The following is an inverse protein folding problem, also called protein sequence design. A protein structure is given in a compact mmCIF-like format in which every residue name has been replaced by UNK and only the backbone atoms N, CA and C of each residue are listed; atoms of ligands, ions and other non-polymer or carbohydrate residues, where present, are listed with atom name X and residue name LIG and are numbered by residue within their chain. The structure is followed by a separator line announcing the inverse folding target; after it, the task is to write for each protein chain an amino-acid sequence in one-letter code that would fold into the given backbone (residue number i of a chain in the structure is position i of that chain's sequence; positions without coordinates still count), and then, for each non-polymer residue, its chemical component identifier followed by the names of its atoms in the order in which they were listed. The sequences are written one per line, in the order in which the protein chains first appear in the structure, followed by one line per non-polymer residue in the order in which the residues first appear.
data_IF_344533372818
#
_entry.id   IF_344533372818
#
_cell.length_a   1.000
_cell.length_b   1.000
_cell.length_c   1.000
_cell.angle_alpha   90.00
_cell.angle_beta   90.00
_cell.angle_gamma   90.00
#
_symmetry.space_group_name_H-M   'P 1'
#
loop_
_entity.id
_entity.type
_entity.pdbx_description
1 polymer ?
#
# COMPACT_ATOMS: atom_id res chain seq x y z
N UNK A 1 -4.03 -12.10 -14.30
CA UNK A 1 -4.77 -11.18 -14.97
C UNK A 1 -4.84 -10.11 -14.26
N UNK A 2 -4.47 -9.14 -15.00
CA UNK A 2 -4.56 -7.55 -14.32
C UNK A 2 -5.74 -6.54 -14.49
N UNK A 3 -5.97 -5.87 -13.91
CA UNK A 3 -6.95 -4.95 -14.00
C UNK A 3 -6.78 -3.80 -15.00
N UNK A 4 -7.56 -3.01 -15.31
CA UNK A 4 -7.06 -1.63 -15.81
C UNK A 4 -6.33 -0.46 -15.06
N UNK A 5 -5.30 0.48 -15.45
CA UNK A 5 -4.44 0.56 -14.52
C UNK A 5 -3.51 0.57 -13.66
N UNK A 6 -3.55 -0.93 -13.90
CA UNK A 6 -2.37 -1.49 -12.88
C UNK A 6 -3.17 -2.17 -11.95
N UNK A 7 -4.08 -2.06 -12.05
CA UNK A 7 -5.05 -2.42 -10.37
C UNK A 7 -4.81 -4.32 -10.56
N UNK A 8 -4.41 -5.27 -9.24
CA UNK A 8 -4.35 -6.31 -9.19
C UNK A 8 -5.78 -6.86 -8.91
N UNK A 9 -6.16 -7.94 -9.27
CA UNK A 9 -7.25 -8.63 -8.34
C UNK A 9 -7.43 -8.46 -7.16
N UNK A 10 -6.26 -8.74 -6.50
CA UNK A 10 -6.20 -8.22 -4.98
C UNK A 10 -6.35 -6.72 -4.56
N UNK A 11 -6.68 -5.72 -4.96
CA UNK A 11 -6.99 -4.85 -4.99
C UNK A 11 -8.71 -4.70 -4.59
N UNK A 12 -10.03 -5.47 -5.34
CA UNK A 12 -11.17 -5.80 -5.13
C UNK A 12 -11.10 -6.93 -3.92
N UNK A 13 -10.29 -8.42 -3.96
CA UNK A 13 -10.25 -8.80 -2.84
C UNK A 13 -10.17 -8.43 -1.20
N UNK A 14 -9.24 -7.49 -1.17
CA UNK A 14 -9.08 -6.57 -0.28
C UNK A 14 -10.25 -5.60 0.07
N UNK A 15 -10.67 -5.40 -0.43
CA UNK A 15 -12.15 -4.16 -0.78
C UNK A 15 -11.05 -2.99 -0.16
N UNK A 16 -10.05 -2.43 -1.09
CA UNK A 16 -9.55 -1.32 -1.38
C UNK A 16 -10.65 -0.67 -2.55
N UNK A 17 -10.64 -1.55 -3.42
CA UNK A 17 -12.02 -0.77 -4.43
C UNK A 17 -12.90 -2.09 -4.46
N UNK A 18 -13.98 -1.37 -5.64
CA UNK A 18 -15.05 -2.02 -6.35
C UNK A 18 -14.36 -2.25 -7.40
N UNK A 19 -15.21 -2.95 -8.30
CA UNK A 19 -15.28 -2.75 -10.00
C UNK A 19 -15.97 -1.87 -10.32
N UNK A 20 -16.93 -1.05 -9.87
CA UNK A 20 -17.52 -0.09 -10.17
C UNK A 20 -16.35 0.81 -10.34
N UNK A 21 -15.58 1.07 -9.03
CA UNK A 21 -14.68 2.49 -8.63
C UNK A 21 -13.62 2.23 -9.70
N UNK A 22 -13.26 1.04 -10.15
CA UNK A 22 -12.17 1.12 -10.97
C UNK A 22 -13.03 1.45 -12.55
N UNK A 23 -14.27 0.99 -12.85
CA UNK A 23 -14.86 1.35 -13.86
C UNK A 23 -14.66 3.03 -14.37
N UNK A 24 -14.91 3.62 -13.14
CA UNK A 24 -15.64 5.55 -12.99
C UNK A 24 -13.65 6.24 -13.07
N UNK A 25 -12.54 5.16 -12.30
CA UNK A 25 -11.26 5.92 -12.37
C UNK A 25 -11.01 5.38 -13.56
N UNK A 26 -11.37 4.39 -14.85
CA UNK A 26 -10.81 4.81 -16.06
C UNK A 26 -11.61 5.66 -16.68
N UNK A 27 -12.83 6.24 -16.67
CA UNK A 27 -13.12 6.84 -17.01
C UNK A 27 -12.98 8.47 -16.76
N UNK A 28 -11.98 8.84 -15.35
CA UNK A 28 -11.03 9.70 -15.38
C UNK A 28 -10.41 9.92 -15.93
N UNK A 29 -9.04 8.39 -15.69
CA UNK A 29 -8.12 8.87 -16.45
C UNK A 29 -8.15 8.86 -18.56
N UNK A 30 -9.10 9.21 -18.86
CA UNK A 30 -9.43 9.20 -20.12
C UNK A 30 -9.72 9.96 -20.22
N UNK A 31 -10.72 11.04 -19.05
CA UNK A 31 -10.45 12.45 -19.28
C UNK A 31 -9.70 13.60 -19.14
N UNK A 32 -8.76 12.73 -18.26
CA UNK A 32 -7.64 13.79 -17.42
C UNK A 32 -6.18 13.83 -18.73
N UNK A 33 -5.77 14.95 -18.21
CA UNK A 33 -4.46 15.06 -18.90
C UNK A 33 -3.19 14.35 -18.39
N UNK A 34 -3.35 14.16 -16.79
CA UNK A 34 -2.99 13.40 -15.59
C UNK A 34 -2.88 11.68 -16.19
N UNK A 35 -1.74 11.38 -16.80
CA UNK A 35 -1.36 9.76 -17.58
C UNK A 35 -0.93 8.98 -16.58
N UNK A 36 -0.86 9.59 -15.19
CA UNK A 36 0.07 8.54 -14.33
C UNK A 36 -0.83 7.69 -13.67
N UNK A 37 -0.59 6.52 -14.05
CA UNK A 37 -1.98 5.18 -13.34
C UNK A 37 -1.43 5.49 -12.01
N UNK A 38 0.11 4.99 -11.71
CA UNK A 38 0.49 4.73 -10.32
C UNK A 38 -0.60 6.00 -9.57
N UNK A 39 -0.77 6.87 -9.86
CA UNK A 39 -1.36 8.50 -8.82
C UNK A 39 -2.80 7.98 -8.62
N UNK A 40 -4.04 7.17 -9.23
CA UNK A 40 -5.28 6.90 -9.03
C UNK A 40 -4.82 5.73 -8.02
N UNK A 41 -4.16 4.33 -8.71
CA UNK A 41 -3.95 3.42 -7.44
C UNK A 41 -3.47 4.26 -6.33
N UNK A 42 -2.89 4.71 -5.99
CA UNK A 42 -1.92 5.83 -4.82
C UNK A 42 -3.59 6.48 -3.89
N UNK A 43 -3.92 6.74 -4.97
CA UNK A 43 -5.02 7.74 -4.10
C UNK A 43 -6.15 6.73 -3.75
N UNK A 44 -6.45 5.71 -4.68
CA UNK A 44 -6.99 4.76 -4.46
C UNK A 44 -6.65 3.82 -2.80
N UNK A 45 -5.95 3.77 -2.37
CA UNK A 45 -4.97 3.28 -1.32
C UNK A 45 -5.12 4.20 -0.18
N UNK A 46 -4.81 5.41 -0.56
CA UNK A 46 -4.84 6.87 0.56
C UNK A 46 -6.14 6.71 0.89
N UNK A 47 -7.59 6.98 0.14
CA UNK A 47 -8.80 6.90 0.54
C UNK A 47 -8.92 5.59 1.46
N UNK A 48 -8.77 4.38 0.86
CA UNK A 48 -8.92 3.00 2.13
C UNK A 48 -8.92 3.28 3.01
N UNK A 49 -7.39 3.65 3.06
CA UNK A 49 -6.39 3.74 4.59
C UNK A 49 -7.75 4.74 5.42
N UNK A 50 -7.52 6.20 4.89
CA UNK A 50 -8.51 6.86 5.71
C UNK A 50 -9.36 6.67 6.08
N UNK A 51 -10.65 5.62 5.60
CA UNK A 51 -11.68 5.33 5.93
C UNK A 51 -11.62 4.06 6.44
N UNK A 52 -10.69 3.79 6.76
CA UNK A 52 -10.52 2.52 7.95
C UNK A 52 -9.47 3.04 9.12
N UNK A 53 -10.11 3.39 10.04
CA UNK A 53 -9.11 3.95 11.05
C UNK A 53 -8.51 2.65 11.94
N UNK A 54 -8.77 1.75 11.59
CA UNK A 54 -8.35 0.59 12.40
C UNK A 54 -8.72 -0.68 11.79
N UNK A 55 -7.38 -1.42 11.44
CA UNK A 55 -6.99 -2.38 10.54
C UNK A 55 -6.73 -3.54 11.59
N UNK A 56 -7.33 -4.86 11.39
CA UNK A 56 -6.89 -5.82 12.14
C UNK A 56 -5.58 -6.25 11.38
N UNK A 57 -4.41 -6.96 12.63
CA UNK A 57 -3.26 -7.54 11.79
C UNK A 57 -3.49 -8.27 10.52
N UNK A 58 -3.97 -9.05 10.14
CA UNK A 58 -4.17 -9.50 8.94
C UNK A 58 -4.64 -8.92 7.54
N UNK A 59 -5.46 -8.00 7.97
CA UNK A 59 -5.08 -7.08 6.80
C UNK A 59 -3.98 -5.98 6.36
N UNK A 60 -3.61 -5.61 7.70
CA UNK A 60 -2.15 -5.04 7.82
C UNK A 60 -1.24 -5.67 7.09
N UNK A 61 -1.03 -7.24 7.35
CA UNK A 61 0.08 -8.16 6.68
C UNK A 61 -0.48 -8.14 5.13
N UNK A 62 -1.90 -8.71 4.59
CA UNK A 62 -1.96 -8.41 3.12
C UNK A 62 -2.07 -7.23 2.72
N UNK A 63 -1.88 -6.17 2.97
CA UNK A 63 -2.07 -4.64 2.05
C UNK A 63 -0.13 -4.45 2.33
N UNK A 64 0.48 -5.00 3.29
CA UNK A 64 1.41 -4.97 3.07
C UNK A 64 2.22 -5.71 1.78
N UNK A 65 1.82 -6.78 1.46
CA UNK A 65 2.80 -8.04 0.61
C UNK A 65 1.73 -7.20 -0.56
N UNK A 66 0.31 -6.36 -0.70
CA UNK A 66 0.12 -6.07 -1.73
C UNK A 66 0.82 -4.89 -2.47
N UNK A 67 1.81 -4.15 -1.59
CA UNK A 67 3.09 -3.26 -1.81
C UNK A 67 3.79 -3.87 -2.12
N UNK A 68 4.33 -4.79 -1.80
CA UNK A 68 5.90 -5.86 -2.65
C UNK A 68 5.35 -6.36 -3.62
N UNK A 69 4.05 -6.75 -3.85
CA UNK A 69 3.79 -7.27 -5.61
C UNK A 69 3.34 -6.48 -6.67
N UNK A 70 3.30 -4.78 -5.79
CA UNK A 70 3.01 -4.01 -7.39
C UNK A 70 3.97 -3.99 -8.17
N UNK A 71 3.25 -3.51 -9.81
CA UNK A 71 4.26 -3.82 -10.88
C UNK A 71 4.96 -2.50 -10.72
N UNK A 72 4.51 -1.28 -9.90
CA UNK A 72 5.45 -0.50 -10.06
C UNK A 72 6.11 -0.36 -8.50
N UNK A 73 7.47 -0.34 -8.59
CA UNK A 73 8.16 -0.56 -7.32
C UNK A 73 8.14 0.45 -6.76
N UNK A 74 7.73 1.78 -7.19
CA UNK A 74 8.02 3.39 -6.55
C UNK A 74 6.33 3.39 -5.47
N UNK A 75 5.71 2.55 -6.27
CA UNK A 75 4.48 2.55 -5.89
C UNK A 75 3.84 1.59 -4.49
N UNK A 76 4.59 0.79 -4.97
CA UNK A 76 4.85 -0.40 -4.24
C UNK A 76 5.34 -0.11 -2.90
N UNK A 77 6.49 0.16 -2.61
CA UNK A 77 7.27 0.88 -2.00
C UNK A 77 6.91 1.74 -1.33
N UNK A 78 6.14 3.06 -1.76
CA UNK A 78 5.34 4.14 -1.05
C UNK A 78 4.07 3.45 -0.30
N UNK A 79 3.37 2.20 -0.34
CA UNK A 79 2.43 1.83 0.31
C UNK A 79 3.08 0.84 1.70
N UNK A 80 3.68 0.26 1.10
CA UNK A 80 4.76 -0.67 2.50
C UNK A 80 5.04 0.32 3.21
N UNK A 81 5.42 1.57 3.02
CA UNK A 81 5.97 2.72 4.28
C UNK A 81 5.03 3.38 4.60
N UNK A 82 3.63 3.44 4.14
CA UNK A 82 2.67 3.83 4.98
C UNK A 82 1.98 2.12 5.56
N UNK A 83 2.29 1.59 5.61
CA UNK A 83 1.86 0.35 6.42
C UNK A 83 2.82 0.61 7.63
N UNK A 84 4.25 0.17 7.58
CA UNK A 84 4.86 0.15 8.55
C UNK A 84 4.71 1.18 9.81
N UNK A 85 4.29 2.06 8.87
CA UNK A 85 3.73 3.54 10.06
C UNK A 85 2.90 3.59 10.54
N UNK A 86 1.86 2.53 10.17
CA UNK A 86 0.01 2.40 11.07
C UNK A 86 0.48 2.24 12.39
N UNK A 87 -0.38 2.95 13.33
CA UNK A 87 -0.48 2.26 14.78
C UNK A 87 -0.65 1.03 14.54
N UNK A 88 -0.52 -0.33 15.30
CA UNK A 88 -0.88 -1.37 15.44
C UNK A 88 -0.28 -2.36 14.71
N UNK A 89 0.62 -2.04 13.77
CA UNK A 89 1.33 -2.71 12.87
C UNK A 89 2.20 -3.62 13.54
N UNK A 90 1.99 -4.66 13.08
CA UNK A 90 2.62 -5.79 13.45
C UNK A 90 3.92 -5.94 13.29
N UNK A 91 4.72 -6.99 14.52
CA UNK A 91 6.81 -6.91 14.61
C UNK A 91 7.03 -7.47 13.56
N UNK A 92 6.48 -8.48 12.89
CA UNK A 92 7.07 -9.25 12.01
C UNK A 92 6.61 -8.88 10.46
N UNK A 93 5.56 -7.90 10.49
CA UNK A 93 5.83 -6.99 9.38
C UNK A 93 6.82 -5.98 9.23
N UNK A 94 7.08 -5.40 10.70
CA UNK A 94 8.68 -4.44 10.78
C UNK A 94 9.77 -5.09 10.53
N UNK A 95 9.94 -6.31 11.06
CA UNK A 95 11.11 -7.28 10.96
C UNK A 95 11.31 -7.45 9.54
N UNK A 96 10.27 -8.27 8.76
CA UNK A 96 10.62 -8.36 7.50
C UNK A 96 10.78 -6.99 6.17
N UNK A 97 10.27 -5.51 6.65
CA UNK A 97 10.36 -4.61 6.35
C UNK A 97 12.01 -3.89 6.56
N UNK A 98 12.51 -4.34 7.86
CA UNK A 98 14.13 -4.01 8.16
C UNK A 98 14.85 -4.98 7.12
N UNK A 99 14.49 -6.23 6.93
CA UNK A 99 15.29 -7.21 6.08
C UNK A 99 15.53 -7.17 4.65
N UNK A 100 14.53 -5.96 4.08
CA UNK A 100 14.37 -6.02 2.56
C UNK A 100 15.46 -4.87 2.67
N UNK A 101 16.53 -5.54 1.76
CA UNK A 101 17.85 -5.35 1.80
C UNK A 101 17.42 -3.89 0.25
N UNK A 102 16.14 -4.65 -0.92
CA UNK A 102 16.06 -3.99 -1.59
C UNK A 102 15.43 -2.48 -1.71
N UNK A 103 14.75 -2.59 -0.43
CA UNK A 103 14.16 -0.68 -0.31
C UNK A 103 14.75 -0.54 0.93
N UNK A 104 16.09 0.07 0.75
CA UNK A 104 16.64 0.89 2.01
C UNK A 104 16.03 2.21 2.89
N UNK A 105 15.14 2.86 2.18
CA UNK A 105 14.53 4.10 2.98
C UNK A 105 13.42 2.76 3.69
N UNK A 106 12.62 2.34 3.48
CA UNK A 106 12.03 1.43 4.31
C UNK A 106 12.51 0.75 4.78
N UNK A 107 13.93 -0.38 5.04
CA UNK A 107 14.38 -0.55 6.07
C UNK A 107 14.86 0.27 6.97
N UNK A 108 15.18 1.22 6.51
CA UNK A 108 15.74 2.46 7.54
C UNK A 108 14.57 2.90 8.52
N UNK A 109 13.26 3.50 7.57
CA UNK A 109 12.24 3.81 8.07
C UNK A 109 11.78 2.82 9.45
N UNK A 110 11.75 1.59 9.34
CA UNK A 110 11.09 0.28 10.31
C UNK A 110 12.25 0.08 11.69
N UNK A 111 13.45 0.52 11.20
CA UNK A 111 14.53 0.15 12.42
C UNK A 111 14.24 1.46 13.38
N UNK A 112 14.29 2.54 12.48
CA UNK A 112 13.59 3.69 13.53
C UNK A 112 12.70 4.17 14.34
N UNK A 113 11.41 2.68 13.13
CA UNK A 113 10.30 2.04 14.34
C UNK A 113 10.43 1.37 15.31
N UNK A 114 11.50 0.76 15.45
CA UNK A 114 11.78 -0.29 16.72
C UNK A 114 12.54 0.65 17.75
N UNK A 115 13.79 1.50 17.34
CA UNK A 115 14.56 2.19 18.17
C UNK A 115 13.42 2.77 19.29
N UNK A 116 12.62 3.44 18.64
CA UNK A 116 11.32 4.22 19.22
C UNK A 116 10.06 3.66 20.03
N UNK A 117 10.08 2.54 20.11
CA UNK A 117 9.27 0.89 20.78
C UNK A 117 10.29 0.69 21.97
N UNK A 118 11.32 0.83 21.97
CA UNK A 118 12.47 0.53 23.24
C UNK A 118 12.83 1.82 23.91
N UNK A 119 12.46 2.75 24.09
CA UNK A 119 12.87 3.86 24.53
C UNK A 119 11.59 4.42 25.04
N UNK A 120 10.84 3.82 25.64
CA UNK A 120 9.36 4.76 25.94
C UNK A 120 8.87 3.85 26.55
#
# INVERSE_FOLDING_TARGET
MELPLGFSPKWIELGIVTGEEIRQTVERFEASDDKSEEHYRWRAFKKFLASTPSLPAEMICALYHLGEQDADFGMGTAMMFDIVGLPGCPSDIIDLAVADTGREALAKSALSRISRRTNG
#
